data_IF_068259486746
#
_entry.id   IF_068259486746
#
_cell.length_a   1.000
_cell.length_b   1.000
_cell.length_c   1.000
_cell.angle_alpha   90.00
_cell.angle_beta   90.00
_cell.angle_gamma   90.00
#
_symmetry.space_group_name_H-M   'P 1'
#
loop_
_entity.id
_entity.type
_entity.pdbx_description
1 polymer ?
#
# COMPACT_ATOMS: atom_id res chain seq x y z
N UNK A 1 -6.36 -21.24 -1.91
CA UNK A 1 -6.47 -19.73 -1.93
C UNK A 1 -7.31 -19.36 -0.58
N UNK A 2 -6.78 -18.62 0.12
CA UNK A 2 -7.46 -17.71 2.04
C UNK A 2 -8.17 -17.38 1.51
N UNK A 3 -9.97 -17.65 1.09
CA UNK A 3 -11.07 -16.56 1.16
C UNK A 3 -10.88 -15.56 2.09
N UNK A 4 -10.70 -14.32 1.30
CA UNK A 4 -10.81 -12.84 1.99
C UNK A 4 -11.81 -12.71 3.55
N UNK A 5 -11.79 -12.31 4.71
CA UNK A 5 -12.27 -12.73 5.95
C UNK A 5 -13.37 -12.00 5.33
N UNK A 6 -14.49 -12.37 5.04
CA UNK A 6 -15.77 -11.45 5.39
C UNK A 6 -16.21 -10.37 4.30
N UNK A 7 -15.77 -9.92 3.04
CA UNK A 7 -15.88 -9.01 2.33
C UNK A 7 -15.49 -7.94 2.66
N UNK A 8 -14.16 -7.45 3.14
CA UNK A 8 -13.60 -6.66 4.02
C UNK A 8 -12.49 -6.59 2.76
N UNK A 9 -12.24 -5.11 1.99
CA UNK A 9 -10.90 -4.51 1.65
C UNK A 9 -9.55 -5.00 2.71
N UNK A 10 -8.54 -5.76 2.59
CA UNK A 10 -7.70 -5.47 3.59
C UNK A 10 -6.08 -5.11 2.72
N UNK A 11 -6.03 -3.96 3.50
CA UNK A 11 -5.11 -3.31 3.15
C UNK A 11 -3.80 -3.62 4.01
N UNK A 12 -2.44 -3.96 3.44
CA UNK A 12 -1.01 -4.31 4.46
C UNK A 12 -0.71 -2.95 4.16
N UNK A 13 0.03 -2.28 5.43
CA UNK A 13 0.83 -0.98 5.44
C UNK A 13 1.97 -1.40 6.07
N UNK A 14 3.51 -1.04 5.72
CA UNK A 14 4.16 -0.43 6.30
C UNK A 14 4.40 0.02 7.72
N UNK A 15 5.16 -0.11 8.63
CA UNK A 15 5.00 1.15 9.34
C UNK A 15 5.89 2.35 9.45
N UNK A 16 6.83 2.57 8.44
CA UNK A 16 7.85 3.32 7.60
C UNK A 16 6.44 4.10 6.70
N UNK A 17 5.37 3.84 6.25
CA UNK A 17 4.83 4.67 5.38
C UNK A 17 3.41 5.04 6.72
N UNK A 18 3.13 4.39 7.30
CA UNK A 18 2.37 4.65 8.46
C UNK A 18 2.67 5.93 9.27
N UNK A 19 3.98 5.93 10.06
CA UNK A 19 4.54 7.15 10.52
C UNK A 19 6.05 7.53 10.41
N UNK A 20 6.36 8.62 10.24
CA UNK A 20 7.80 8.63 10.03
C UNK A 20 9.08 8.02 11.41
N UNK A 21 9.25 7.76 11.01
CA UNK A 21 11.04 6.65 11.59
C UNK A 21 12.15 7.06 11.17
N UNK A 22 12.15 8.53 10.32
CA UNK A 22 13.27 8.96 9.90
C UNK A 22 14.58 9.31 10.90
N UNK A 23 13.95 9.68 11.96
CA UNK A 23 15.53 10.00 13.30
C UNK A 23 15.82 8.29 13.57
N UNK A 24 14.90 7.60 13.93
CA UNK A 24 15.04 6.08 14.61
C UNK A 24 16.32 5.20 13.04
N UNK A 25 15.75 6.06 12.04
CA UNK A 25 16.96 5.11 10.44
C UNK A 25 18.06 5.81 11.18
N UNK A 26 17.87 7.25 10.73
CA UNK A 26 19.41 7.96 11.32
C UNK A 26 20.59 7.06 12.36
N UNK A 27 19.69 6.85 13.34
CA UNK A 27 20.83 5.79 14.38
C UNK A 27 21.20 4.59 13.45
N UNK A 28 20.28 3.66 13.37
CA UNK A 28 20.67 2.63 12.18
C UNK A 28 21.60 2.86 11.30
N UNK A 29 22.04 3.54 10.37
CA UNK A 29 22.45 4.02 9.73
C UNK A 29 23.69 4.30 10.46
N UNK A 30 23.57 4.98 11.16
CA UNK A 30 25.24 5.57 11.89
C UNK A 30 25.50 4.39 12.83
N UNK A 31 24.83 3.42 13.71
CA UNK A 31 25.41 3.19 15.23
C UNK A 31 24.70 1.05 14.91
N UNK A 32 24.09 1.01 13.80
CA UNK A 32 23.39 -0.11 13.58
C UNK A 32 22.35 -0.54 14.10
N UNK A 33 22.06 -1.58 13.97
CA UNK A 33 21.02 -2.63 14.57
C UNK A 33 20.48 -3.03 15.94
N UNK A 34 21.72 -2.98 17.04
CA UNK A 34 21.31 -2.80 18.47
C UNK A 34 21.47 -1.29 19.19
N UNK A 35 21.92 -0.12 18.61
CA UNK A 35 21.29 0.94 18.87
C UNK A 35 19.79 0.99 18.46
N UNK A 36 19.93 1.43 17.27
CA UNK A 36 18.36 1.38 16.82
C UNK A 36 17.75 0.92 17.85
N UNK A 37 17.54 -0.51 17.94
CA UNK A 37 16.88 -1.32 18.92
C UNK A 37 16.55 -0.70 20.25
N UNK A 38 17.70 -0.32 20.63
CA UNK A 38 17.92 0.44 21.88
C UNK A 38 17.44 1.95 22.24
N UNK A 39 17.15 2.41 20.65
CA UNK A 39 16.51 4.08 20.84
C UNK A 39 15.19 3.79 20.57
N UNK A 40 15.03 2.72 19.97
CA UNK A 40 13.11 2.31 19.90
C UNK A 40 12.50 2.11 21.16
N UNK A 41 13.46 1.14 22.30
CA UNK A 41 12.99 0.64 23.26
C UNK A 41 12.86 1.95 24.02
N UNK A 42 14.25 2.85 24.70
CA UNK A 42 14.17 4.00 25.11
C UNK A 42 13.19 5.07 24.82
N UNK A 43 12.21 4.58 23.87
CA UNK A 43 11.27 6.42 23.55
C UNK A 43 10.30 5.03 23.07
N UNK A 44 10.01 4.07 23.69
CA UNK A 44 8.60 3.57 22.98
C UNK A 44 7.28 4.22 23.77
N UNK A 45 7.10 5.16 24.83
CA UNK A 45 5.70 5.61 24.99
C UNK A 45 5.87 7.12 24.43
N UNK A 46 6.92 7.43 23.70
CA UNK A 46 6.93 8.43 22.54
C UNK A 46 5.98 8.29 21.42
N UNK A 47 5.05 9.12 21.09
CA UNK A 47 4.36 8.54 19.80
C UNK A 47 4.93 9.14 18.60
N UNK A 48 5.10 8.49 17.68
CA UNK A 48 5.57 8.63 16.60
C UNK A 48 4.98 9.86 15.31
N UNK A 49 5.12 10.37 15.02
CA UNK A 49 4.65 11.76 13.78
C UNK A 49 4.48 10.74 12.74
N UNK A 50 3.40 11.50 12.32
CA UNK A 50 2.60 10.86 11.42
C UNK A 50 2.99 10.84 9.85
N UNK A 51 3.33 9.58 9.41
CA UNK A 51 3.80 9.24 8.12
C UNK A 51 3.49 9.08 7.12
N UNK A 52 3.74 9.04 5.62
CA UNK A 52 3.26 9.83 4.14
C UNK A 52 1.85 9.03 4.00
N UNK A 53 1.45 7.59 4.20
CA UNK A 53 0.37 7.10 4.11
C UNK A 53 -0.51 7.24 5.07
N UNK A 54 -0.18 8.18 6.63
CA UNK A 54 -0.96 8.39 7.57
C UNK A 54 -2.04 8.90 6.75
N UNK A 55 -2.59 10.19 6.32
CA UNK A 55 -3.68 10.52 5.88
C UNK A 55 -4.82 9.26 5.38
N UNK A 56 -4.08 8.64 4.48
CA UNK A 56 -4.53 7.79 3.55
C UNK A 56 -5.15 6.63 4.47
N UNK A 57 -4.57 5.92 5.45
CA UNK A 57 -5.30 5.06 6.16
C UNK A 57 -6.20 5.76 7.21
N UNK A 58 -6.33 6.81 7.39
CA UNK A 58 -7.08 7.33 8.26
C UNK A 58 -8.31 7.53 7.85
N UNK A 59 -8.14 7.41 6.25
CA UNK A 59 -9.46 7.67 5.76
C UNK A 59 -10.12 6.36 5.29
N UNK A 60 -9.60 5.52 5.11
CA UNK A 60 -9.58 4.32 4.52
C UNK A 60 -10.92 3.87 6.01
N UNK A 61 -9.75 3.52 7.04
CA UNK A 61 -10.38 3.64 8.28
C UNK A 61 -12.19 3.86 8.60
N UNK A 62 -12.14 5.64 8.47
CA UNK A 62 -13.38 6.16 8.89
C UNK A 62 -14.60 5.61 8.27
N UNK A 63 -13.89 5.01 6.50
CA UNK A 63 -15.09 4.40 5.72
C UNK A 63 -15.90 3.43 6.57
N UNK A 64 -15.35 2.50 7.20
CA UNK A 64 -16.48 2.01 7.90
C UNK A 64 -17.19 2.69 9.00
N UNK A 65 -16.89 3.76 9.74
CA UNK A 65 -18.10 4.54 10.73
C UNK A 65 -19.03 5.14 9.73
N UNK A 66 -18.51 5.54 8.40
CA UNK A 66 -19.56 6.36 7.36
C UNK A 66 -20.54 4.91 6.69
N UNK A 67 -19.70 3.96 6.51
CA UNK A 67 -20.59 2.73 5.91
C UNK A 67 -21.76 1.98 7.13
N UNK A 68 -21.20 2.16 8.11
CA UNK A 68 -22.15 1.51 9.34
C UNK A 68 -21.69 0.01 9.31
N UNK A 69 -20.56 0.05 9.01
CA UNK A 69 -19.96 -1.60 8.79
C UNK A 69 -18.67 -1.44 8.61
N UNK A 70 -18.16 -2.69 8.86
CA UNK A 70 -16.23 -3.07 8.76
C UNK A 70 -16.19 -3.26 7.04
N UNK A 71 -15.81 -2.86 6.26
CA UNK A 71 -15.45 -3.01 4.81
C UNK A 71 -14.12 -2.77 4.68
N UNK A 72 -13.29 -2.10 5.49
CA UNK A 72 -11.83 -1.95 5.13
C UNK A 72 -11.11 -2.46 6.11
N UNK A 73 -10.16 -3.15 6.43
CA UNK A 73 -9.29 -3.36 7.19
C UNK A 73 -8.05 -3.04 7.01
N UNK A 74 -7.20 -2.87 7.72
CA UNK A 74 -5.99 -2.62 7.61
C UNK A 74 -5.01 -2.99 8.56
N UNK A 75 -3.62 -3.98 7.97
CA UNK A 75 -3.19 -4.95 8.93
C UNK A 75 -1.29 -4.02 8.59
N UNK A 76 -0.91 -3.96 9.68
CA UNK A 76 0.57 -3.54 9.95
C UNK A 76 1.47 -4.91 9.87
N UNK A 77 2.31 -4.43 8.20
CA UNK A 77 3.25 -5.73 8.02
C UNK A 77 4.60 -4.61 8.37
N UNK A 78 5.85 -4.87 8.93
CA UNK A 78 6.66 -4.42 9.25
C UNK A 78 8.00 -4.88 9.73
N UNK A 79 9.40 -4.36 9.01
CA UNK A 79 10.61 -4.85 9.13
C UNK A 79 11.34 -4.60 10.42
N UNK A 80 10.61 -4.36 11.54
CA UNK A 80 11.07 -4.19 13.00
C UNK A 80 11.07 -5.51 13.13
N UNK A 81 11.58 -5.72 14.92
CA UNK A 81 11.37 -7.09 15.43
C UNK A 81 9.91 -6.37 16.33
N UNK A 82 9.67 -7.49 17.41
CA UNK A 82 8.03 -7.36 18.10
C UNK A 82 8.75 -6.56 19.19
N UNK A 83 9.88 -5.88 19.45
CA UNK A 83 10.59 -5.08 20.90
C UNK A 83 10.55 -3.95 20.47
N UNK A 84 10.68 -3.58 19.32
CA UNK A 84 11.15 -2.60 18.31
C UNK A 84 9.63 -2.07 17.74
N UNK A 85 8.83 -3.06 17.55
CA UNK A 85 7.16 -2.65 17.17
C UNK A 85 6.57 -2.21 18.47
N UNK A 86 6.95 -2.20 19.54
CA UNK A 86 6.04 -1.57 21.19
C UNK A 86 5.26 0.18 20.75
N UNK A 87 6.86 0.99 20.30
CA UNK A 87 6.38 1.92 19.95
C UNK A 87 5.22 2.29 19.00
N UNK A 88 5.45 1.14 17.51
CA UNK A 88 4.62 1.40 16.60
C UNK A 88 3.25 1.36 17.00
N UNK A 89 2.75 0.30 17.64
CA UNK A 89 1.40 0.24 18.53
C UNK A 89 1.00 1.02 19.63
N UNK A 90 1.94 1.66 20.31
CA UNK A 90 1.56 2.73 21.16
C UNK A 90 1.38 4.09 19.94
N UNK A 91 1.50 3.99 19.44
CA UNK A 91 1.23 5.72 18.20
C UNK A 91 0.08 4.80 17.83
N UNK A 92 -0.30 3.95 17.41
CA UNK A 92 -1.33 3.63 16.53
C UNK A 92 -2.76 3.41 17.97
N UNK A 93 -2.50 3.25 19.29
CA UNK A 93 -3.36 3.36 20.34
C UNK A 93 -3.44 5.00 20.29
N UNK A 94 -2.26 5.76 20.57
CA UNK A 94 -2.12 7.20 20.77
C UNK A 94 -2.96 7.97 19.58
N UNK A 95 -3.44 7.45 18.19
CA UNK A 95 -3.97 8.18 17.12
C UNK A 95 -5.44 7.89 16.78
N UNK A 96 -5.58 6.68 17.78
CA UNK A 96 -6.78 5.68 18.03
C UNK A 96 -7.49 4.85 16.37
N UNK A 97 -6.59 4.77 15.92
CA UNK A 97 -6.22 3.75 14.89
C UNK A 97 -7.01 2.47 14.80
N UNK A 98 -7.87 2.08 14.51
CA UNK A 98 -8.54 0.35 13.95
C UNK A 98 -7.67 -0.20 13.54
N UNK A 99 -6.35 -0.82 14.04
CA UNK A 99 -5.31 -1.99 13.19
C UNK A 99 -5.43 -2.63 14.28
N UNK A 100 -5.53 -3.62 14.52
CA UNK A 100 -5.10 -5.08 15.64
C UNK A 100 -4.80 -5.82 15.01
N UNK A 101 -4.33 -6.09 14.00
CA UNK A 101 -3.28 -7.39 13.19
C UNK A 101 -2.22 -6.71 12.70
N UNK A 102 -0.94 -7.22 13.21
CA UNK A 102 0.66 -6.69 12.74
C UNK A 102 1.36 -8.00 12.23
N UNK A 103 2.27 -8.24 11.65
CA UNK A 103 3.29 -8.93 11.73
C UNK A 103 5.07 -8.21 11.62
N UNK A 104 5.84 -8.22 12.61
CA UNK A 104 6.84 -7.98 12.76
C UNK A 104 7.92 -8.70 12.08
N UNK A 105 8.77 -8.75 10.97
CA UNK A 105 9.20 -9.55 10.76
C UNK A 105 11.29 -9.99 11.04
N UNK A 106 11.13 -8.84 12.22
CA UNK A 106 12.85 -9.00 12.27
C UNK A 106 13.97 -8.72 11.08
N UNK A 107 13.87 -7.22 10.27
CA UNK A 107 14.47 -7.52 9.06
C UNK A 107 14.49 -7.96 7.87
N UNK A 108 13.44 -9.12 7.74
CA UNK A 108 13.12 -10.16 6.68
C UNK A 108 12.07 -8.95 6.05
N UNK A 109 11.84 -9.83 4.61
CA UNK A 109 10.74 -9.15 3.57
C UNK A 109 9.38 -9.76 4.51
N UNK A 110 8.27 -8.41 4.01
CA UNK A 110 7.50 -8.46 4.76
C UNK A 110 6.14 -9.39 3.18
N UNK A 111 6.35 -9.32 2.43
CA UNK A 111 5.75 -10.05 2.17
C UNK A 111 4.97 -11.47 1.95
N UNK A 112 5.67 -12.46 2.39
CA UNK A 112 5.06 -13.96 2.75
C UNK A 112 4.09 -14.00 2.92
N UNK A 113 3.73 -12.53 4.45
CA UNK A 113 2.90 -12.94 5.79
C UNK A 113 0.95 -12.11 4.73
N UNK A 114 1.30 -11.31 3.61
CA UNK A 114 0.65 -10.96 3.22
C UNK A 114 -0.60 -11.76 2.76
N UNK A 115 -0.09 -13.12 2.06
CA UNK A 115 -1.57 -14.16 2.03
C UNK A 115 -1.86 -14.55 2.82
N UNK A 116 -1.28 -14.63 4.24
CA UNK A 116 -2.00 -15.27 5.50
C UNK A 116 -2.29 -14.23 6.03
N UNK A 117 -2.30 -12.61 5.94
CA UNK A 117 -3.59 -11.83 6.44
C UNK A 117 -4.87 -11.78 5.48
N UNK A 118 -5.02 -12.57 3.72
CA UNK A 118 -5.55 -12.03 3.07
C UNK A 118 -5.35 -10.84 2.61
N UNK A 119 -4.18 -10.30 2.17
CA UNK A 119 -4.36 -8.55 1.90
C UNK A 119 -4.50 -8.31 0.53
N UNK A 120 -5.27 -8.24 0.15
CA UNK A 120 -5.75 -6.99 -1.29
C UNK A 120 -4.99 -6.40 -1.91
N UNK A 121 -4.32 -5.52 -0.66
CA UNK A 121 -3.36 -4.26 -1.35
C UNK A 121 -2.46 -4.42 0.13
N UNK A 122 -0.98 -4.14 -0.68
CA UNK A 122 0.45 -3.87 -0.18
C UNK A 122 0.70 -2.55 -0.35
N UNK A 123 1.35 -1.50 0.74
CA UNK A 123 1.47 -0.38 0.62
C UNK A 123 3.05 -0.42 1.36
N UNK A 124 4.13 0.14 0.48
CA UNK A 124 5.21 0.14 1.37
C UNK A 124 5.87 1.43 1.05
N UNK A 125 6.67 2.38 1.62
CA UNK A 125 7.90 3.02 1.12
C UNK A 125 8.69 2.24 0.64
N UNK A 126 9.20 1.12 1.50
CA UNK A 126 10.41 0.11 0.54
C UNK A 126 10.21 -0.54 -0.62
N UNK A 127 10.90 -0.27 -1.57
CA UNK A 127 10.34 -0.16 -3.36
C UNK A 127 10.77 -2.04 -3.17
N UNK A 128 11.91 -2.40 -2.88
CA UNK A 128 11.85 -4.15 -3.11
C UNK A 128 10.89 -4.87 -2.32
N UNK A 129 11.00 -4.23 -1.27
CA UNK A 129 9.64 -4.90 -0.82
C UNK A 129 8.15 -5.41 -1.44
N UNK A 130 8.07 -3.73 -2.23
CA UNK A 130 6.99 -3.71 -3.26
C UNK A 130 6.87 -4.46 -4.48
N UNK A 131 8.07 -4.51 -5.01
CA UNK A 131 8.51 -5.14 -6.09
C UNK A 131 8.54 -6.97 -5.65
N UNK A 132 8.82 -7.38 -4.77
CA UNK A 132 8.76 -8.54 -4.20
C UNK A 132 7.04 -9.06 -4.04
N UNK A 133 6.44 -8.13 -3.52
CA UNK A 133 5.12 -8.71 -3.10
C UNK A 133 4.29 -8.73 -4.48
N UNK A 134 4.46 -7.77 -5.84
CA UNK A 134 4.45 -7.78 -7.14
C UNK A 134 4.89 -8.92 -8.08
N UNK A 135 5.89 -9.60 -7.42
CA UNK A 135 6.53 -11.09 -8.33
C UNK A 135 5.64 -11.97 -7.82
N UNK A 136 5.03 -11.81 -6.63
CA UNK A 136 4.72 -12.93 -6.05
C UNK A 136 2.69 -12.56 -6.28
N UNK A 137 2.68 -12.03 -7.52
CA UNK A 137 1.11 -11.68 -7.58
C UNK A 137 0.46 -10.85 -6.66
N UNK A 138 0.63 -10.09 -5.63
CA UNK A 138 0.20 -9.29 -4.91
C UNK A 138 -0.05 -7.86 -5.73
N UNK A 139 -1.45 -7.46 -5.48
CA UNK A 139 -1.51 -5.59 -5.74
C UNK A 139 -0.05 -5.19 -4.57
N UNK A 140 0.45 -4.31 -4.91
CA UNK A 140 1.45 -3.14 -4.42
C UNK A 140 1.44 -1.95 -4.53
N UNK A 141 1.91 -1.04 -4.11
CA UNK A 141 1.95 0.36 -4.16
C UNK A 141 3.47 0.93 -3.55
N UNK A 142 4.23 1.61 -4.25
CA UNK A 142 5.50 2.34 -3.16
C UNK A 142 4.50 3.87 -2.76
N UNK A 143 4.69 4.11 -1.35
CA UNK A 143 4.46 5.39 -0.98
C UNK A 143 5.57 5.97 -1.28
N UNK A 144 5.28 7.38 -1.99
CA UNK A 144 6.42 7.92 -2.04
C UNK A 144 6.55 9.40 -1.39
N UNK A 145 7.74 10.18 -0.35
CA UNK A 145 7.41 10.86 0.30
C UNK A 145 7.53 11.93 0.02
N UNK A 146 7.46 13.05 0.30
CA UNK A 146 7.03 14.26 -0.05
C UNK A 146 6.01 15.21 -0.78
N UNK A 147 4.79 14.15 -0.88
CA UNK A 147 3.63 14.57 -1.38
C UNK A 147 3.40 15.82 -0.78
N UNK A 148 2.93 16.98 -1.11
CA UNK A 148 2.41 18.14 -0.45
C UNK A 148 1.38 17.50 0.24
N UNK A 149 1.36 18.35 1.44
CA UNK A 149 0.03 18.15 2.97
C UNK A 149 -0.73 19.16 1.98
N UNK A 150 -1.75 18.16 1.44
CA UNK A 150 -3.24 19.05 1.01
C UNK A 150 -3.96 18.80 2.14
N UNK A 151 -4.86 20.28 2.57
CA UNK A 151 -6.05 20.34 3.19
C UNK A 151 -6.18 19.37 3.59
N UNK A 152 -7.26 18.91 4.53
CA UNK A 152 -8.10 17.67 4.72
C UNK A 152 -9.38 17.83 3.95
N UNK A 153 -9.17 16.72 2.90
CA UNK A 153 -10.30 16.88 2.45
C UNK A 153 -11.23 15.46 3.13
N UNK A 154 -12.12 15.30 3.61
CA UNK A 154 -12.83 13.84 4.27
C UNK A 154 -12.85 13.05 3.22
N UNK A 155 -13.48 13.37 2.16
CA UNK A 155 -13.12 12.36 1.29
C UNK A 155 -12.22 11.76 0.89
N UNK A 156 -12.14 10.37 0.78
CA UNK A 156 -11.37 9.39 0.06
C UNK A 156 -11.25 9.70 -1.31
N UNK A 157 -10.22 10.02 -2.66
CA UNK A 157 -10.62 9.90 -3.77
C UNK A 157 -9.07 9.44 -4.29
N UNK A 158 -9.58 8.32 -4.57
CA UNK A 158 -8.91 7.62 -5.86
C UNK A 158 -8.71 7.34 -7.04
N UNK A 159 -7.57 7.75 -7.95
CA UNK A 159 -7.43 7.34 -9.52
C UNK A 159 -6.59 6.69 -9.62
N UNK A 160 -7.00 5.57 -10.31
CA UNK A 160 -5.96 4.14 -11.22
C UNK A 160 -5.79 4.35 -12.07
N UNK A 161 -4.20 4.54 -12.77
CA UNK A 161 -3.64 4.51 -13.98
C UNK A 161 -4.48 3.43 -14.95
N UNK A 162 -5.20 3.65 -15.94
CA UNK A 162 -5.51 2.46 -16.58
C UNK A 162 -4.23 1.24 -17.00
N UNK A 163 -3.39 1.88 -18.08
CA UNK A 163 -2.25 0.54 -18.76
C UNK A 163 -1.59 0.06 -17.07
N UNK A 164 -0.86 -0.72 -17.74
CA UNK A 164 -0.21 -1.87 -16.56
C UNK A 164 -0.59 -2.01 -15.63
N UNK A 165 -1.94 -0.86 -14.67
CA UNK A 165 -2.23 -1.41 -13.49
C UNK A 165 -3.77 -1.68 -13.42
N UNK A 166 -4.91 -1.14 -14.13
CA UNK A 166 -6.55 -2.00 -14.94
C UNK A 166 -6.08 -2.87 -15.42
N UNK A 167 -5.55 -2.80 -16.46
CA UNK A 167 -5.66 -3.51 -17.94
C UNK A 167 -4.17 -4.25 -18.11
N UNK A 168 -3.68 -4.91 -18.90
CA UNK A 168 -2.44 -5.40 -19.17
C UNK A 168 -1.54 -4.44 -19.85
N UNK A 169 -0.13 -4.73 -19.67
CA UNK A 169 0.33 -3.51 -20.09
C UNK A 169 0.97 -4.18 -22.03
N UNK A 170 0.21 -4.85 -22.52
CA UNK A 170 0.40 -5.29 -23.77
C UNK A 170 0.26 -3.94 -24.60
N UNK A 171 -0.42 -2.81 -24.40
CA UNK A 171 -0.52 -1.43 -25.09
C UNK A 171 0.67 -0.83 -25.32
N UNK A 172 1.69 -0.99 -24.18
CA UNK A 172 2.41 -0.48 -23.72
C UNK A 172 4.16 -1.06 -24.43
N UNK A 173 3.73 -2.51 -24.49
CA UNK A 173 4.95 -2.66 -24.94
C UNK A 173 5.11 -2.79 -26.28
N UNK A 174 3.88 -2.60 -27.21
CA UNK A 174 3.70 -2.26 -28.88
C UNK A 174 4.33 -0.69 -28.69
N UNK A 175 4.37 0.09 -27.91
CA UNK A 175 4.65 1.21 -27.99
C UNK A 175 6.53 1.32 -27.86
N UNK A 176 6.77 0.66 -26.92
CA UNK A 176 8.11 0.28 -26.78
C UNK A 176 8.69 -0.20 -27.50
N UNK A 177 8.23 -1.12 -28.70
CA UNK A 177 9.15 -2.02 -29.50
C UNK A 177 8.89 -1.41 -30.62
N UNK A 178 7.75 -0.79 -31.18
CA UNK A 178 7.45 -0.26 -32.72
C UNK A 178 6.74 0.96 -32.66
N UNK A 179 7.10 2.20 -31.53
CA UNK A 179 6.81 3.87 -31.54
C UNK A 179 5.24 3.89 -31.46
N UNK A 180 5.11 5.10 -31.72
CA UNK A 180 3.67 5.57 -31.85
C UNK A 180 2.70 5.22 -33.24
N UNK A 181 3.18 4.91 -34.43
CA UNK A 181 2.73 4.24 -35.46
C UNK A 181 2.29 2.85 -35.06
N UNK A 182 3.04 1.78 -34.46
CA UNK A 182 2.41 0.66 -34.15
C UNK A 182 1.86 0.85 -33.22
N UNK A 183 1.85 1.56 -32.06
CA UNK A 183 0.56 1.12 -30.81
C UNK A 183 -0.09 1.86 -31.61
N UNK A 184 -0.80 2.93 -32.33
CA UNK A 184 -1.75 3.80 -33.01
C UNK A 184 -2.96 2.27 -33.86
N UNK A 185 -2.06 1.79 -34.64
CA UNK A 185 -2.22 0.65 -35.46
C UNK A 185 -3.20 -0.68 -34.51
N UNK A 186 -2.03 -1.17 -33.76
CA UNK A 186 -2.59 -1.98 -32.80
C UNK A 186 -4.16 -1.51 -31.73
N UNK A 187 -4.22 -0.14 -31.80
CA UNK A 187 -5.63 0.42 -31.13
C UNK A 187 -6.44 0.02 -31.54
N UNK A 188 -6.60 0.52 -33.44
CA UNK A 188 -7.27 0.57 -34.48
C UNK A 188 -7.97 -0.57 -34.57
N UNK A 189 -6.82 -1.70 -34.63
CA UNK A 189 -7.53 -3.36 -34.50
C UNK A 189 -8.05 -3.73 -33.40
N UNK A 190 -7.69 -3.33 -32.52
CA UNK A 190 -8.33 -4.20 -31.23
C UNK A 190 -9.26 -3.36 -30.61
N UNK A 191 -9.41 -2.31 -31.48
CA UNK A 191 -10.72 -1.26 -30.45
C UNK A 191 -12.16 -1.60 -30.15
N UNK A 192 -12.58 -2.61 -30.66
CA UNK A 192 -13.77 -3.71 -30.05
C UNK A 192 -13.71 -5.18 -29.49
N UNK A 193 -11.84 -5.20 -28.68
CA UNK A 193 -11.61 -6.21 -28.22
C UNK A 193 -11.39 -5.99 -27.03
N UNK A 194 -12.73 -6.17 -25.61
CA UNK A 194 -11.91 -5.75 -24.26
C UNK A 194 -10.59 -6.04 -23.63
N UNK A 195 -9.77 -5.08 -23.10
CA UNK A 195 -8.13 -5.26 -22.80
C UNK A 195 -8.24 -6.29 -21.69
N UNK A 196 -6.88 -6.74 -21.50
CA UNK A 196 -7.39 -7.89 -20.67
C UNK A 196 -6.66 -7.22 -19.54
N UNK A 197 -7.27 -8.44 -18.21
CA UNK A 197 -6.87 -7.48 -16.95
C UNK A 197 -5.59 -7.53 -16.57
N UNK A 198 -5.04 -6.33 -15.86
CA UNK A 198 -3.69 -6.06 -15.27
C UNK A 198 -3.34 -6.85 -14.42
N UNK A 199 -1.92 -6.37 -13.26
CA UNK A 199 -1.50 -7.25 -12.66
C UNK A 199 -2.73 -6.92 -10.96
N UNK A 200 -3.22 -5.68 -10.96
CA UNK A 200 -4.60 -5.51 -10.24
C UNK A 200 -5.67 -6.13 -10.14
N UNK A 201 -5.93 -7.00 -11.57
CA UNK A 201 -7.00 -7.88 -11.69
C UNK A 201 -6.88 -9.56 -11.40
N UNK A 202 -5.65 -9.79 -10.94
CA UNK A 202 -5.08 -10.91 -10.56
C UNK A 202 -5.36 -11.25 -9.49
N UNK A 203 -5.22 -10.79 -8.35
CA UNK A 203 -5.50 -11.05 -7.24
C UNK A 203 -6.60 -10.92 -6.38
N UNK A 204 -7.63 -10.91 -7.06
CA UNK A 204 -9.37 -10.83 -6.53
C UNK A 204 -10.27 -10.46 -7.76
N UNK A 205 -11.45 -11.57 -7.34
CA UNK A 205 -12.34 -11.35 -8.23
C UNK A 205 -13.52 -9.99 -7.43
N UNK A 206 -12.96 -9.73 -6.51
CA UNK A 206 -13.21 -7.99 -5.80
C UNK A 206 -12.86 -7.13 -6.09
N UNK A 207 -13.14 -7.17 -7.41
CA UNK A 207 -13.18 -5.67 -7.83
C UNK A 207 -13.59 -4.73 -6.46
N UNK A 208 -13.30 -3.20 -6.77
CA UNK A 208 -13.88 -2.73 -5.74
C UNK A 208 -14.89 -1.68 -6.94
N UNK A 209 -16.20 -2.82 -6.86
CA UNK A 209 -17.32 -2.17 -7.12
C UNK A 209 -17.60 -0.57 -6.20
N UNK A 210 -17.01 0.23 -6.57
CA UNK A 210 -17.51 1.65 -6.17
C UNK A 210 -18.83 1.65 -7.27
N UNK A 211 -19.82 1.82 -6.81
CA UNK A 211 -21.15 1.91 -7.52
C UNK A 211 -21.10 3.71 -7.51
N UNK A 212 -21.79 4.24 -8.86
CA UNK A 212 -21.43 5.55 -9.47
C UNK A 212 -21.96 6.09 -8.57
N UNK A 213 -21.66 6.93 -7.37
CA UNK A 213 -21.72 7.70 -6.44
C UNK A 213 -20.57 8.27 -5.59
N UNK A 214 -19.20 7.42 -5.46
CA UNK A 214 -18.45 7.50 -4.61
C UNK A 214 -17.08 7.96 -5.68
N UNK A 215 -16.51 8.32 -4.11
CA UNK A 215 -14.93 9.46 -5.02
C UNK A 215 -13.66 8.77 -5.64
N UNK A 216 -13.09 9.51 -6.25
CA UNK A 216 -11.64 9.33 -7.30
C UNK A 216 -10.76 9.46 -6.10
N UNK A 217 -9.82 7.89 -6.63
CA UNK A 217 -8.65 7.85 -6.26
C UNK A 217 -7.52 7.65 -6.96
N UNK A 218 -6.41 8.63 -6.46
CA UNK A 218 -5.35 8.69 -8.19
C UNK A 218 -3.71 7.95 -7.04
N UNK A 219 -3.64 6.35 -7.58
CA UNK A 219 -2.57 6.00 -7.72
C UNK A 219 -1.75 6.09 -8.74
N UNK A 220 -0.38 7.14 -8.55
CA UNK A 220 0.31 7.42 -9.85
C UNK A 220 1.62 5.59 -9.95
N UNK A 221 1.52 5.32 -11.12
CA UNK A 221 2.70 4.12 -10.93
C UNK A 221 3.90 4.76 -11.57
N UNK A 222 5.32 5.03 -10.78
CA UNK A 222 6.43 5.53 -11.11
C UNK A 222 6.50 4.80 -12.55
N UNK A 223 7.39 5.43 -13.00
CA UNK A 223 7.42 5.11 -15.14
C UNK A 223 8.66 4.15 -14.68
N UNK A 224 8.94 3.02 -15.27
CA UNK A 224 9.83 1.90 -15.60
C UNK A 224 11.25 2.93 -15.98
N UNK A 225 12.17 3.45 -15.37
CA UNK A 225 13.60 3.83 -15.71
C UNK A 225 14.34 2.59 -15.49
#
# INVERSE_FOLDING_TARGET
MAKGLGGKLVVAISSRALFDLSESHKVYLAEGVEAYRKYQIDHEEESLEPGDAFPLVKKLLSLNASLGRARVEVVLVSRNSADTGLRVFNSIQHYGLDISRAAFVGGRSPYPYLAAFGCDLFLSTHAEDVRSALDAGFAAATILSGGARRAASAELRIAFDGDAVLFSDESERVYQLGGLEAFQAKERESAREPLRGGRSKASSPRSICCSANSPTMVVRSAPPW
#
